data_IF_441927028157
#
_entry.id   IF_441927028157
#
_cell.length_a   1.000
_cell.length_b   1.000
_cell.length_c   1.000
_cell.angle_alpha   90.00
_cell.angle_beta   90.00
_cell.angle_gamma   90.00
#
_symmetry.space_group_name_H-M   'P 1'
#
loop_
_entity.id
_entity.type
_entity.pdbx_description
1 polymer ?
#
# COMPACT_ATOMS: atom_id res chain seq x y z
N UNK A 1 0.23 11.37 5.97
CA UNK A 1 -0.69 10.53 6.13
C UNK A 1 0.10 8.44 6.51
N UNK A 2 -0.90 7.81 7.03
CA UNK A 2 -0.18 7.04 7.75
C UNK A 2 -0.43 5.59 7.04
N UNK A 3 0.64 4.61 7.46
CA UNK A 3 0.77 3.52 6.83
C UNK A 3 0.75 1.97 7.16
N UNK A 4 0.05 0.94 7.21
CA UNK A 4 0.18 0.01 7.78
C UNK A 4 0.35 -1.26 6.84
N UNK A 5 1.80 -1.95 7.14
CA UNK A 5 1.96 -2.97 6.37
C UNK A 5 1.88 -3.93 6.90
N UNK A 6 1.53 -5.28 6.25
CA UNK A 6 2.12 -6.68 6.89
C UNK A 6 3.15 -7.29 6.66
N UNK A 7 3.23 -8.15 7.56
CA UNK A 7 4.45 -9.03 7.17
C UNK A 7 6.02 -8.24 6.53
N UNK A 8 6.47 -7.76 7.67
CA UNK A 8 5.86 -7.23 9.19
C UNK A 8 5.52 -6.34 9.16
N UNK A 9 4.46 -6.66 10.23
CA UNK A 9 3.27 -5.32 11.12
C UNK A 9 4.06 -4.33 11.24
N UNK A 10 4.17 -3.33 10.67
CA UNK A 10 4.68 -1.82 10.98
C UNK A 10 3.75 -1.12 10.35
N UNK A 11 3.78 0.14 11.05
CA UNK A 11 3.77 1.24 10.68
C UNK A 11 4.39 2.70 10.39
N UNK A 12 4.07 3.23 8.83
CA UNK A 12 5.04 3.82 8.43
C UNK A 12 4.21 5.82 8.58
N UNK A 13 4.69 7.13 8.12
CA UNK A 13 3.93 7.77 8.47
C UNK A 13 4.77 8.82 7.11
N UNK A 14 4.09 9.06 6.22
CA UNK A 14 4.58 9.86 5.29
C UNK A 14 3.99 11.17 5.81
N UNK A 15 4.70 12.28 5.21
CA UNK A 15 4.18 13.67 4.57
C UNK A 15 3.65 13.84 3.43
N UNK A 16 2.94 14.75 3.59
CA UNK A 16 2.33 15.63 2.16
C UNK A 16 1.02 14.72 1.78
N UNK A 17 1.09 14.61 0.06
CA UNK A 17 -0.07 14.18 -0.74
C UNK A 17 0.87 13.70 -1.83
N UNK A 18 0.96 12.50 -1.82
CA UNK A 18 1.48 11.42 -2.80
C UNK A 18 0.42 10.55 -3.75
N UNK A 19 0.86 9.80 -4.64
CA UNK A 19 0.08 8.65 -5.28
C UNK A 19 0.47 7.69 -5.03
N UNK A 20 -0.39 6.55 -4.86
CA UNK A 20 -0.31 5.45 -4.30
C UNK A 20 0.84 4.61 -5.21
N UNK A 21 1.48 5.00 -6.11
CA UNK A 21 2.52 4.56 -6.51
C UNK A 21 4.28 5.13 -6.09
N UNK A 22 3.55 6.15 -5.50
CA UNK A 22 5.01 6.55 -4.80
C UNK A 22 4.93 6.85 -3.77
N UNK A 23 3.67 6.46 -2.91
CA UNK A 23 3.82 5.62 -1.47
C UNK A 23 5.02 4.46 -1.91
N UNK A 24 4.75 3.70 -2.59
CA UNK A 24 5.03 2.42 -2.27
C UNK A 24 6.51 2.25 -3.17
N UNK A 25 6.55 3.19 -3.87
CA UNK A 25 8.33 3.40 -4.51
C UNK A 25 8.96 4.11 -2.85
N UNK A 26 8.58 5.02 -2.21
CA UNK A 26 9.70 5.08 -1.03
C UNK A 26 9.59 4.08 0.00
N UNK A 27 8.20 3.02 -0.16
CA UNK A 27 8.40 1.98 0.81
C UNK A 27 9.43 0.99 -0.15
N UNK A 28 9.93 1.04 -0.87
CA UNK A 28 10.31 0.41 -1.96
C UNK A 28 9.63 -0.99 -1.87
N UNK A 29 8.62 -1.07 -2.43
CA UNK A 29 7.82 -1.82 -2.46
C UNK A 29 7.15 -1.61 -4.24
N UNK A 30 7.10 -3.00 -5.02
CA UNK A 30 6.46 -2.73 -6.35
C UNK A 30 5.10 -3.15 -6.53
N UNK A 31 4.54 -2.20 -6.53
CA UNK A 31 3.02 -1.36 -6.81
C UNK A 31 1.76 -3.15 -7.56
N UNK A 32 2.47 -3.34 -8.03
CA UNK A 32 2.37 -5.03 -8.56
C UNK A 32 1.96 -6.06 -7.69
N UNK A 33 2.43 -6.08 -6.62
CA UNK A 33 2.82 -6.86 -5.75
C UNK A 33 1.85 -6.96 -4.31
N UNK A 34 0.75 -5.90 -4.17
CA UNK A 34 0.60 -5.23 -2.96
C UNK A 34 -0.80 -4.70 -3.43
N UNK A 35 -2.01 -5.03 -2.31
CA UNK A 35 -3.25 -4.28 -2.39
C UNK A 35 -3.26 -2.94 -1.99
N UNK A 36 -3.55 -2.05 -1.78
CA UNK A 36 -3.59 -0.76 -1.21
C UNK A 36 -4.98 -0.56 -0.99
N UNK A 37 -5.59 -0.29 0.53
CA UNK A 37 -6.93 -0.04 0.99
C UNK A 37 -6.73 1.12 1.60
N UNK A 38 -7.98 2.27 1.25
CA UNK A 38 -8.27 2.93 2.38
C UNK A 38 -9.14 2.38 3.20
N UNK A 39 -9.79 2.54 4.26
CA UNK A 39 -10.73 2.38 4.62
C UNK A 39 -11.48 0.91 3.97
N UNK A 40 -12.45 0.85 3.38
CA UNK A 40 -13.16 -0.61 2.72
C UNK A 40 -12.64 -0.07 1.53
N UNK A 41 -11.77 0.87 0.59
CA UNK A 41 -12.11 1.07 -0.62
C UNK A 41 -10.48 0.67 -1.16
N UNK A 42 -10.44 0.01 -1.91
CA UNK A 42 -9.23 -0.82 -2.94
C UNK A 42 -8.84 0.55 -3.60
N UNK A 43 -7.57 0.49 -3.47
CA UNK A 43 -7.21 1.96 -4.58
C UNK A 43 -6.20 1.46 -5.35
N UNK A 44 -6.24 2.43 -6.68
CA UNK A 44 -5.24 2.44 -7.57
C UNK A 44 -4.00 3.10 -7.66
N UNK A 45 -2.89 2.54 -8.31
CA UNK A 45 -1.55 3.14 -8.11
C UNK A 45 -2.06 4.38 -8.45
N UNK A 46 -2.67 5.07 -9.19
CA UNK A 46 -3.06 6.69 -9.98
C UNK A 46 -3.42 7.17 -8.55
N UNK A 47 -4.04 6.45 -7.55
CA UNK A 47 -4.87 7.53 -6.86
C UNK A 47 -3.92 8.24 -6.08
N UNK A 48 -4.37 9.90 -5.56
CA UNK A 48 -3.92 10.41 -4.76
C UNK A 48 -4.26 9.92 -3.41
N UNK A 49 -3.23 10.13 -2.32
CA UNK A 49 -3.65 10.28 -1.20
C UNK A 49 -2.90 11.34 -0.29
N UNK A 50 -3.50 11.40 0.76
CA UNK A 50 -2.79 12.73 1.62
C UNK A 50 -2.82 12.62 3.26
N UNK A 51 -2.81 13.87 3.87
CA UNK A 51 -2.88 13.92 5.11
C UNK A 51 -3.91 13.17 5.75
N UNK A 52 -3.78 12.94 6.72
CA UNK A 52 -5.29 12.08 7.48
C UNK A 52 -5.63 10.76 6.75
N UNK A 53 -5.35 10.54 5.66
CA UNK A 53 -5.50 9.54 5.16
C UNK A 53 -4.81 8.19 6.05
N UNK A 54 -5.61 6.79 5.88
CA UNK A 54 -4.55 5.77 6.41
C UNK A 54 -4.83 4.93 5.46
N UNK A 55 -4.37 4.67 5.32
CA UNK A 55 -3.71 3.19 4.39
C UNK A 55 -3.06 1.67 5.10
N UNK A 56 -3.61 0.81 4.48
CA UNK A 56 -3.19 -0.45 4.49
C UNK A 56 -2.97 -0.98 3.68
N UNK A 57 -1.65 -1.58 3.63
CA UNK A 57 -1.05 -2.36 2.24
C UNK A 57 -1.00 -3.95 2.91
N UNK A 58 -1.41 -4.76 1.44
CA UNK A 58 -1.19 -6.36 2.36
C UNK A 58 -0.84 -6.86 0.66
N UNK A 59 0.31 -7.77 1.26
CA UNK A 59 0.83 -8.48 0.01
C UNK A 59 -0.20 -9.19 -1.12
N UNK A 60 -0.29 -8.94 -2.00
CA UNK A 60 -0.95 -10.08 -2.56
C UNK A 60 -0.20 -11.73 -3.22
N UNK A 61 -0.93 -12.82 -2.83
CA UNK A 61 0.17 -14.16 -2.80
C UNK A 61 -0.23 -14.23 -4.84
N UNK A 62 1.09 -14.15 -5.15
CA UNK A 62 0.77 -14.72 -6.54
C UNK A 62 0.99 -15.77 -6.59
N UNK A 63 0.84 -16.57 -6.93
CA UNK A 63 1.10 -17.73 -6.22
C UNK A 63 1.54 -18.89 -6.06
N UNK A 64 1.55 -18.85 -6.21
CA UNK A 64 1.82 -19.50 -6.25
C UNK A 64 1.57 -20.43 -6.41
N UNK A 65 2.07 -20.08 -6.41
CA UNK A 65 1.44 -20.52 -6.36
C UNK A 65 1.01 -21.21 -5.99
N UNK A 66 0.55 -21.02 -5.71
CA UNK A 66 0.40 -21.99 -5.18
C UNK A 66 -0.56 -22.78 -5.53
N UNK A 67 -1.55 -22.18 -6.05
CA UNK A 67 -2.17 -22.74 -6.54
C UNK A 67 -1.61 -24.17 -7.62
N UNK A 68 -1.06 -23.60 -7.38
CA UNK A 68 -0.70 -25.10 -8.16
C UNK A 68 -1.02 -25.45 -8.37
#
# INVERSE_FOLDING_TARGET
>A
MKIKLRNPSREVELPGRKRVKEVLKELDILPGTVLVIRGSDLLTADEVVGEGDELEVRPVMSGGSDWT
#
